data_IF_388621961502
#
_entry.id   IF_388621961502
#
_cell.length_a   1.000
_cell.length_b   1.000
_cell.length_c   1.000
_cell.angle_alpha   90.00
_cell.angle_beta   90.00
_cell.angle_gamma   90.00
#
_symmetry.space_group_name_H-M   'P 1'
#
loop_
_entity.id
_entity.type
_entity.pdbx_description
1 polymer ?
#
# COMPACT_ATOMS: atom_id res chain seq x y z
N UNK A 1 -60.66 4.61 46.32
CA UNK A 1 -60.72 3.28 44.60
C UNK A 1 -59.43 2.64 44.39
N UNK A 2 -59.57 2.09 43.35
CA UNK A 2 -58.44 1.47 42.37
C UNK A 2 -57.00 1.93 42.82
N UNK A 3 -56.38 0.41 43.14
CA UNK A 3 -56.45 -0.85 42.55
C UNK A 3 -55.26 -1.47 42.44
N UNK A 4 -54.27 -1.30 42.98
CA UNK A 4 -52.93 -2.43 42.73
C UNK A 4 -52.76 -3.78 42.03
N UNK A 5 -52.36 -3.66 40.66
CA UNK A 5 -52.45 -4.96 40.01
C UNK A 5 -50.70 -5.32 39.75
N UNK A 6 -50.07 -6.00 40.10
CA UNK A 6 -48.69 -6.18 39.76
C UNK A 6 -48.65 -7.15 38.29
N UNK A 7 -47.65 -6.48 37.69
CA UNK A 7 -47.45 -7.13 36.28
C UNK A 7 -46.85 -8.46 36.64
N UNK A 8 -46.85 -9.64 35.64
CA UNK A 8 -46.44 -11.39 35.76
C UNK A 8 -44.84 -11.48 35.43
N UNK A 9 -44.04 -11.60 35.85
CA UNK A 9 -42.91 -11.77 35.63
C UNK A 9 -42.60 -13.41 35.57
N UNK A 10 -42.06 -13.74 33.84
CA UNK A 10 -41.82 -15.16 33.21
C UNK A 10 -40.68 -16.01 33.96
N UNK A 11 -40.89 -16.35 34.70
CA UNK A 11 -39.35 -17.45 35.23
C UNK A 11 -38.99 -18.12 34.26
N UNK A 12 -37.55 -17.60 34.22
CA UNK A 12 -36.23 -18.05 33.59
C UNK A 12 -36.05 -19.31 34.50
N UNK A 13 -35.65 -20.76 34.58
CA UNK A 13 -35.43 -21.68 34.80
C UNK A 13 -33.88 -21.96 35.02
N UNK A 14 -33.72 -21.65 36.34
CA UNK A 14 -32.18 -21.61 36.66
C UNK A 14 -31.23 -23.00 35.57
N UNK A 15 -30.35 -22.56 35.54
CA UNK A 15 -29.32 -23.04 35.25
C UNK A 15 -28.24 -23.71 36.08
N UNK A 16 -29.02 -24.40 36.67
CA UNK A 16 -28.33 -25.55 37.68
C UNK A 16 -28.55 -26.94 38.05
N UNK A 17 -27.61 -28.45 37.68
CA UNK A 17 -27.73 -29.26 38.11
C UNK A 17 -27.18 -30.45 37.21
N UNK A 18 -27.79 -30.38 35.38
CA UNK A 18 -27.98 -31.14 34.45
C UNK A 18 -26.55 -31.83 34.54
N UNK A 19 -26.00 -31.52 33.59
CA UNK A 19 -24.31 -31.88 33.56
C UNK A 19 -23.66 -32.70 34.57
N UNK A 20 -23.32 -31.93 35.45
CA UNK A 20 -22.57 -32.69 36.08
C UNK A 20 -23.21 -33.79 37.38
N UNK A 21 -24.51 -33.77 37.20
CA UNK A 21 -25.41 -35.39 37.62
C UNK A 21 -25.23 -36.40 37.43
N UNK A 22 -25.09 -36.68 35.82
CA UNK A 22 -24.91 -38.22 35.05
C UNK A 22 -23.51 -38.23 34.93
N UNK A 23 -22.56 -37.38 34.93
CA UNK A 23 -21.56 -38.25 35.31
C UNK A 23 -20.88 -38.40 36.32
N UNK A 24 -21.69 -37.95 37.32
CA UNK A 24 -21.10 -38.13 38.69
C UNK A 24 -21.51 -39.53 38.97
N UNK A 25 -22.88 -40.16 38.51
CA UNK A 25 -23.90 -41.25 38.89
C UNK A 25 -22.65 -42.27 38.57
N UNK A 26 -22.48 -42.30 37.52
CA UNK A 26 -22.32 -43.26 36.35
C UNK A 26 -20.72 -43.38 36.84
N UNK A 27 -19.86 -42.58 37.32
CA UNK A 27 -18.41 -43.13 37.95
C UNK A 27 -18.64 -43.75 39.58
N UNK A 28 -19.50 -43.57 40.23
CA UNK A 28 -19.52 -43.74 41.31
C UNK A 28 -19.83 -44.97 41.57
N UNK A 29 -21.08 -45.34 40.40
CA UNK A 29 -21.60 -46.72 40.82
C UNK A 29 -20.28 -47.61 40.13
N UNK A 30 -19.51 -47.81 38.77
CA UNK A 30 -18.71 -48.09 38.64
C UNK A 30 -17.48 -47.98 39.94
N UNK A 31 -17.30 -47.53 40.40
CA UNK A 31 -16.38 -47.47 41.68
C UNK A 31 -16.59 -48.18 42.46
N UNK A 32 -18.09 -48.16 42.74
CA UNK A 32 -18.67 -48.99 44.16
C UNK A 32 -18.69 -50.22 44.25
N UNK A 33 -18.68 -50.74 42.56
CA UNK A 33 -19.01 -52.08 42.74
C UNK A 33 -17.78 -52.98 42.56
N UNK A 34 -16.52 -52.48 42.04
CA UNK A 34 -15.18 -52.88 42.78
C UNK A 34 -14.49 -53.01 43.66
N UNK A 35 -15.03 -52.34 44.57
CA UNK A 35 -14.21 -52.44 46.39
C UNK A 35 -14.34 -53.62 46.97
N UNK A 36 -14.32 -54.64 46.40
CA UNK A 36 -14.46 -56.08 46.41
C UNK A 36 -12.99 -56.81 46.06
N UNK A 37 -12.48 -56.92 45.05
CA UNK A 37 -11.48 -57.86 44.24
C UNK A 37 -10.52 -56.45 43.67
N UNK A 38 -9.50 -56.38 43.86
CA UNK A 38 -8.66 -55.56 43.17
C UNK A 38 -8.03 -55.27 41.77
N UNK A 39 -8.19 -54.00 41.33
CA UNK A 39 -8.18 -53.69 39.53
C UNK A 39 -7.08 -54.30 39.24
N UNK A 40 -7.10 -54.78 38.19
CA UNK A 40 -6.27 -55.57 37.91
C UNK A 40 -5.15 -54.69 36.82
N UNK A 41 -4.00 -54.84 36.33
CA UNK A 41 -3.41 -53.95 35.43
C UNK A 41 -4.25 -53.39 34.42
N UNK A 42 -4.66 -54.43 33.81
CA UNK A 42 -5.10 -54.10 32.16
C UNK A 42 -6.15 -53.23 32.34
N UNK A 43 -7.22 -53.46 33.31
CA UNK A 43 -8.47 -52.34 33.46
C UNK A 43 -8.14 -51.17 34.08
N UNK A 44 -7.06 -50.85 34.62
CA UNK A 44 -6.51 -49.61 34.51
C UNK A 44 -6.08 -48.84 33.02
N UNK A 45 -5.21 -49.50 32.52
CA UNK A 45 -4.82 -49.44 31.23
C UNK A 45 -5.68 -49.13 29.82
N UNK A 46 -6.42 -49.82 30.53
CA UNK A 46 -7.77 -49.42 29.22
C UNK A 46 -8.56 -48.44 29.47
N UNK A 47 -8.75 -48.02 31.35
CA UNK A 47 -9.28 -46.28 31.20
C UNK A 47 -8.73 -45.51 31.24
N UNK A 48 -7.42 -45.34 31.27
CA UNK A 48 -6.35 -44.57 30.75
C UNK A 48 -6.64 -44.02 29.35
N UNK A 49 -6.30 -44.87 28.29
CA UNK A 49 -6.63 -45.09 26.84
C UNK A 49 -7.59 -44.61 26.56
N UNK A 50 -8.97 -45.13 26.94
CA UNK A 50 -10.17 -44.46 26.85
C UNK A 50 -10.32 -42.99 27.21
N UNK A 51 -9.78 -42.61 28.26
CA UNK A 51 -9.52 -41.17 28.87
C UNK A 51 -8.95 -40.54 27.95
N UNK A 52 -7.35 -41.06 27.96
CA UNK A 52 -7.15 -40.20 26.22
C UNK A 52 -7.70 -39.76 25.35
N UNK A 53 -7.90 -40.92 24.18
CA UNK A 53 -9.00 -40.65 23.05
C UNK A 53 -9.91 -39.61 23.11
N UNK A 54 -11.15 -39.35 24.81
CA UNK A 54 -11.63 -38.74 24.94
C UNK A 54 -11.09 -37.82 24.93
N UNK A 55 -10.34 -37.22 25.62
CA UNK A 55 -9.45 -36.32 25.72
C UNK A 55 -8.63 -35.54 24.85
N UNK A 56 -8.42 -36.10 23.88
CA UNK A 56 -7.45 -35.59 22.18
C UNK A 56 -8.90 -35.58 21.26
N UNK A 57 -9.54 -36.06 21.03
CA UNK A 57 -11.19 -35.90 20.63
C UNK A 57 -12.03 -34.64 20.99
N UNK A 58 -11.95 -34.33 22.47
CA UNK A 58 -12.57 -33.43 23.12
C UNK A 58 -11.48 -31.62 22.23
N UNK A 59 -10.63 -31.96 22.97
CA UNK A 59 -9.41 -31.10 22.12
C UNK A 59 -8.94 -30.59 20.96
N UNK A 60 -9.36 -31.80 19.78
CA UNK A 60 -9.52 -31.70 18.44
C UNK A 60 -10.76 -30.72 17.96
N UNK A 61 -11.96 -31.07 18.39
CA UNK A 61 -12.84 -30.46 18.50
C UNK A 61 -12.73 -28.76 18.91
N UNK A 62 -12.37 -28.75 20.09
CA UNK A 62 -11.83 -27.13 20.38
C UNK A 62 -11.06 -26.11 19.23
N UNK A 63 -10.07 -26.92 19.11
CA UNK A 63 -9.17 -26.32 18.11
C UNK A 63 -9.57 -25.86 16.92
N UNK A 64 -10.55 -27.16 16.35
CA UNK A 64 -11.11 -26.43 15.26
C UNK A 64 -12.86 -25.49 15.20
N UNK A 65 -13.42 -25.71 16.21
CA UNK A 65 -14.11 -24.49 16.58
C UNK A 65 -13.82 -23.05 16.46
N UNK A 66 -12.54 -23.26 17.64
CA UNK A 66 -11.52 -21.70 17.54
C UNK A 66 -11.69 -21.17 16.08
N UNK A 67 -10.55 -22.37 15.60
CA UNK A 67 -10.14 -22.35 13.83
C UNK A 67 -11.75 -21.61 12.64
N UNK A 68 -12.49 -22.33 13.01
CA UNK A 68 -13.51 -21.69 12.40
C UNK A 68 -15.01 -20.58 13.00
N UNK A 69 -14.48 -20.33 14.27
CA UNK A 69 -14.37 -18.93 15.04
C UNK A 69 -13.88 -18.10 14.10
N UNK A 70 -12.46 -18.15 14.44
CA UNK A 70 -11.72 -17.66 14.00
C UNK A 70 -11.69 -16.91 12.28
N UNK A 71 -11.82 -17.71 11.46
CA UNK A 71 -12.03 -17.49 10.71
C UNK A 71 -13.55 -17.04 9.66
N UNK A 72 -14.42 -17.17 10.43
CA UNK A 72 -15.94 -16.75 10.22
C UNK A 72 -16.07 -15.16 10.81
N UNK A 73 -15.20 -15.22 11.93
CA UNK A 73 -15.08 -13.54 12.45
C UNK A 73 -14.31 -13.08 11.71
N UNK A 74 -13.32 -13.14 10.95
CA UNK A 74 -12.32 -12.54 10.25
C UNK A 74 -13.00 -12.21 8.32
N UNK A 75 -13.86 -12.85 8.02
CA UNK A 75 -14.30 -13.14 6.92
C UNK A 75 -15.61 -11.99 7.28
N UNK A 76 -16.56 -12.04 8.55
CA UNK A 76 -17.66 -10.99 8.96
C UNK A 76 -17.16 -9.55 8.62
N UNK A 77 -15.75 -9.62 9.69
CA UNK A 77 -15.24 -8.09 9.63
C UNK A 77 -14.37 -7.70 8.39
N UNK A 78 -14.51 -8.35 7.49
CA UNK A 78 -13.98 -7.93 6.07
C UNK A 78 -15.01 -7.46 5.46
N UNK A 79 -16.11 -8.23 5.53
CA UNK A 79 -17.33 -7.79 4.94
C UNK A 79 -17.97 -6.78 5.42
N UNK A 80 -17.65 -6.63 6.64
CA UNK A 80 -18.04 -5.09 6.78
C UNK A 80 -17.20 -3.69 6.71
N UNK A 81 -15.99 -3.85 6.51
CA UNK A 81 -15.27 -2.92 6.20
C UNK A 81 -15.38 -2.84 4.76
N UNK A 82 -15.35 -3.71 3.74
CA UNK A 82 -15.95 -3.56 2.93
C UNK A 82 -17.12 -2.70 2.23
N UNK A 83 -18.23 -3.03 3.04
CA UNK A 83 -19.77 -2.49 2.94
C UNK A 83 -19.21 -1.09 3.32
N UNK A 84 -18.77 -0.58 4.41
CA UNK A 84 -18.85 0.50 4.97
C UNK A 84 -18.12 1.35 3.93
N UNK A 85 -16.86 1.12 3.61
CA UNK A 85 -15.86 1.65 2.51
C UNK A 85 -16.91 2.13 1.26
N UNK A 86 -17.69 0.85 0.42
CA UNK A 86 -18.26 1.53 -0.75
C UNK A 86 -19.23 2.32 0.05
N UNK A 87 -20.18 1.97 0.69
CA UNK A 87 -21.17 2.87 0.94
C UNK A 87 -21.20 4.52 1.33
N UNK A 88 -19.48 4.68 2.17
CA UNK A 88 -19.07 5.72 2.40
C UNK A 88 -18.78 6.59 1.36
N UNK A 89 -17.90 5.89 0.20
CA UNK A 89 -18.00 6.29 -1.01
C UNK A 89 -19.19 6.84 -2.05
N UNK A 90 -19.74 6.21 -2.11
CA UNK A 90 -21.68 5.97 -2.31
C UNK A 90 -22.28 6.95 -2.31
N UNK A 91 -22.31 7.43 -0.96
CA UNK A 91 -22.60 8.78 -0.29
C UNK A 91 -21.80 9.96 -0.57
N UNK A 92 -21.12 9.71 -0.57
CA UNK A 92 -20.02 10.99 -0.53
C UNK A 92 -20.50 11.73 -2.39
N UNK A 93 -20.19 10.61 -2.86
CA UNK A 93 -20.76 11.42 -4.72
C UNK A 93 -21.63 11.27 -5.12
N UNK A 94 -23.00 10.65 -4.32
CA UNK A 94 -23.89 10.98 -4.58
C UNK A 94 -24.45 12.26 -3.89
N UNK A 95 -23.89 12.87 -2.45
CA UNK A 95 -24.41 14.18 -2.22
C UNK A 95 -23.65 15.14 -2.60
N UNK A 96 -22.99 15.51 -3.90
CA UNK A 96 -22.49 16.05 -4.49
C UNK A 96 -21.24 17.28 -3.96
N UNK A 97 -21.05 16.66 -2.65
CA UNK A 97 -19.97 17.46 -1.99
C UNK A 97 -18.68 17.25 -2.94
N UNK A 98 -18.12 16.14 -3.59
CA UNK A 98 -16.81 16.21 -3.89
C UNK A 98 -17.07 16.61 -5.38
N UNK A 99 -15.86 18.08 -5.11
CA UNK A 99 -15.31 18.37 -6.22
C UNK A 99 -13.69 18.77 -6.43
N UNK A 100 -13.31 18.39 -5.66
CA UNK A 100 -11.51 18.39 -5.63
C UNK A 100 -10.71 16.78 -5.40
N UNK A 101 -9.85 16.58 -5.92
CA UNK A 101 -8.81 15.21 -5.34
C UNK A 101 -7.88 16.00 -5.72
N UNK A 102 -7.19 16.01 -4.12
CA UNK A 102 -5.65 16.40 -3.88
C UNK A 102 -4.36 15.07 -3.35
N UNK A 103 -3.85 14.70 -4.91
CA UNK A 103 -2.66 13.79 -4.41
C UNK A 103 -1.95 14.32 -3.82
N UNK A 104 -1.34 13.37 -3.10
CA UNK A 104 0.14 13.57 -2.29
C UNK A 104 0.80 12.26 -2.30
N UNK A 105 2.33 11.99 -1.96
CA UNK A 105 3.16 11.37 -1.71
C UNK A 105 2.67 10.80 -0.46
N UNK A 106 2.07 11.44 0.40
CA UNK A 106 1.75 10.80 2.09
C UNK A 106 0.35 10.61 1.79
N UNK A 107 -0.15 10.26 0.63
CA UNK A 107 -1.59 9.70 0.51
C UNK A 107 -2.56 10.56 -0.62
N UNK A 108 -3.89 10.61 -0.69
CA UNK A 108 -4.34 11.25 -0.90
C UNK A 108 -6.18 12.05 -0.28
N UNK A 109 -6.92 12.81 -0.97
CA UNK A 109 -7.56 13.42 -0.08
C UNK A 109 -8.45 13.44 -1.14
N UNK A 110 -9.97 13.39 -0.90
CA UNK A 110 -11.40 13.57 -2.08
C UNK A 110 -12.41 14.40 -1.10
N UNK A 111 -12.34 15.65 -1.54
CA UNK A 111 -13.24 16.67 -0.35
C UNK A 111 -13.96 17.86 -1.44
N UNK A 112 -14.47 18.64 -0.71
CA UNK A 112 -15.17 19.82 -1.15
C UNK A 112 -13.94 20.52 -1.63
N UNK A 113 -13.78 21.60 -2.36
CA UNK A 113 -13.08 23.13 -1.97
C UNK A 113 -14.66 23.92 -2.57
N UNK A 114 -14.52 25.01 -1.69
CA UNK A 114 -15.32 26.30 -1.50
C UNK A 114 -14.41 27.40 -0.92
N UNK A 115 -14.58 29.01 -1.79
CA UNK A 115 -13.70 29.77 -2.01
C UNK A 115 -12.27 29.52 -1.84
N UNK A 116 -11.77 28.59 -2.48
CA UNK A 116 -9.86 28.51 -2.39
C UNK A 116 -9.99 27.77 -1.14
N UNK A 117 -10.47 27.10 -0.52
CA UNK A 117 -10.05 26.37 0.52
C UNK A 117 -10.98 25.31 0.51
N UNK A 118 -9.92 24.09 0.43
CA UNK A 118 -9.63 22.87 0.92
C UNK A 118 -10.37 21.81 1.96
N UNK A 119 -11.30 21.45 1.58
CA UNK A 119 -12.26 20.45 2.96
C UNK A 119 -11.55 18.88 2.54
N UNK A 120 -11.18 18.32 3.04
CA UNK A 120 -11.11 17.06 3.15
C UNK A 120 -12.13 15.86 3.36
N UNK A 121 -12.71 15.36 2.84
CA UNK A 121 -13.90 14.22 3.42
C UNK A 121 -13.53 12.82 3.68
N UNK A 122 -12.58 12.09 3.02
CA UNK A 122 -11.72 11.33 2.60
C UNK A 122 -10.37 11.31 2.78
N UNK A 123 -9.51 10.87 3.61
CA UNK A 123 -8.00 10.68 3.29
C UNK A 123 -7.29 9.38 3.34
N UNK A 124 -6.62 9.42 2.37
CA UNK A 124 -5.80 8.18 2.49
C UNK A 124 -3.86 8.45 3.32
N UNK A 125 -3.48 7.90 4.45
CA UNK A 125 -2.33 8.77 4.42
C UNK A 125 -1.81 7.12 4.37
N UNK A 126 -0.73 7.32 3.89
CA UNK A 126 0.65 6.15 3.26
C UNK A 126 1.01 5.62 4.48
N UNK A 127 2.02 6.61 5.19
CA UNK A 127 2.90 6.46 6.55
C UNK A 127 2.04 5.55 7.41
N UNK A 128 0.43 5.88 7.61
CA UNK A 128 0.39 5.76 8.66
C UNK A 128 -0.70 3.65 8.11
N UNK A 129 -0.58 3.97 6.55
CA UNK A 129 -1.42 2.60 6.56
C UNK A 129 -2.94 2.95 6.36
N UNK A 130 -3.41 4.00 6.52
CA UNK A 130 -5.14 4.12 7.34
C UNK A 130 -5.76 5.04 5.83
N UNK A 131 -7.07 5.06 5.48
CA UNK A 131 -8.17 5.64 5.55
C UNK A 131 -8.45 5.88 6.28
N UNK A 132 -9.24 7.00 6.15
CA UNK A 132 -9.56 8.25 7.48
C UNK A 132 -10.83 9.26 6.83
N UNK A 133 -11.45 9.30 7.31
CA UNK A 133 -12.79 10.51 7.03
C UNK A 133 -11.78 11.85 7.25
N UNK A 134 -12.34 12.84 6.58
CA UNK A 134 -11.62 14.20 7.02
C UNK A 134 -10.27 14.57 6.59
N UNK A 135 -9.31 15.05 7.26
CA UNK A 135 -7.94 15.65 6.36
C UNK A 135 -7.21 14.85 7.52
N UNK A 136 -7.74 14.07 8.16
CA UNK A 136 -6.31 12.72 8.46
C UNK A 136 -6.22 12.79 9.90
N UNK A 137 -6.01 14.35 10.12
CA UNK A 137 -5.12 14.66 11.59
C UNK A 137 -6.47 14.66 12.79
N UNK A 138 -6.04 13.48 13.99
CA UNK A 138 -7.24 13.62 14.95
C UNK A 138 -7.80 14.53 15.49
N UNK A 139 -9.24 14.68 15.41
CA UNK A 139 -10.08 13.32 15.72
C UNK A 139 -10.93 12.91 15.00
N UNK A 140 -10.61 12.36 13.19
CA UNK A 140 -11.41 12.24 12.47
C UNK A 140 -11.02 10.48 12.82
N UNK A 141 -12.28 9.36 12.36
CA UNK A 141 -12.17 8.14 12.10
C UNK A 141 -11.86 7.49 11.31
N UNK A 142 -10.40 6.69 11.58
CA UNK A 142 -10.19 5.62 10.92
C UNK A 142 -11.48 5.02 10.44
N UNK A 143 -11.60 4.43 8.74
CA UNK A 143 -12.14 3.90 8.65
C UNK A 143 -11.87 2.64 8.02
N UNK A 144 -10.13 2.33 7.77
CA UNK A 144 -9.94 1.36 7.60
C UNK A 144 -7.93 1.37 7.45
N UNK A 145 -7.88 0.37 8.42
CA UNK A 145 -6.17 0.36 9.05
C UNK A 145 -5.87 -0.93 8.20
N UNK A 146 -4.49 -1.04 8.38
CA UNK A 146 -3.64 -1.86 7.25
C UNK A 146 -3.68 -1.86 6.13
N UNK A 147 -3.98 -0.53 5.43
CA UNK A 147 -3.94 -0.19 4.03
C UNK A 147 -2.29 0.21 3.08
N UNK A 148 -2.02 -0.95 2.37
CA UNK A 148 -0.82 -0.96 1.63
C UNK A 148 -0.55 -0.51 0.82
N UNK A 149 -1.77 -0.10 -0.17
CA UNK A 149 -1.31 0.60 -0.70
C UNK A 149 -3.13 1.35 -1.67
N UNK A 150 -3.46 2.92 -1.82
CA UNK A 150 -4.37 3.09 -2.31
C UNK A 150 -4.40 4.50 -3.36
N UNK A 151 -4.86 3.86 -4.33
CA UNK A 151 -5.35 4.90 -5.38
C UNK A 151 -6.46 5.60 -5.86
N UNK A 152 -6.63 7.18 -5.63
CA UNK A 152 -8.08 7.59 -6.38
C UNK A 152 -7.68 8.51 -7.54
N UNK A 153 -8.76 8.37 -8.62
CA UNK A 153 -8.69 9.02 -9.78
C UNK A 153 -10.17 9.07 -10.89
N UNK A 154 -10.07 10.07 -11.93
CA UNK A 154 -10.81 10.25 -12.49
C UNK A 154 -10.80 9.73 -14.02
N UNK A 155 -11.92 9.17 -14.26
CA UNK A 155 -12.24 8.63 -16.06
C UNK A 155 -13.65 9.32 -16.34
N UNK A 156 -13.61 10.60 -17.01
CA UNK A 156 -14.81 11.23 -16.87
C UNK A 156 -15.14 11.64 -16.03
N UNK A 157 -16.43 11.35 -15.79
CA UNK A 157 -17.15 11.23 -14.46
C UNK A 157 -16.94 10.71 -13.53
N UNK A 158 -16.51 9.42 -13.95
CA UNK A 158 -16.41 8.14 -13.19
C UNK A 158 -14.95 8.34 -11.59
N UNK A 159 -15.32 8.41 -10.76
CA UNK A 159 -14.75 8.01 -9.04
C UNK A 159 -14.42 7.20 -9.28
N UNK A 160 -12.56 6.29 -8.93
CA UNK A 160 -12.68 5.20 -9.02
C UNK A 160 -11.31 5.08 -7.75
N UNK A 161 -11.63 4.40 -6.75
CA UNK A 161 -11.04 4.17 -5.50
C UNK A 161 -10.60 2.49 -5.62
N UNK A 162 -9.09 2.55 -5.58
CA UNK A 162 -8.50 1.06 -5.43
C UNK A 162 -7.93 1.16 -4.23
N UNK A 163 -8.34 0.49 -3.25
CA UNK A 163 -7.59 -0.28 -2.13
C UNK A 163 -6.81 -1.41 -2.01
N UNK A 164 -5.40 -1.41 -1.55
CA UNK A 164 -4.76 -3.21 -1.51
C UNK A 164 -4.50 -2.80 0.26
N UNK A 165 -5.10 -4.14 0.65
CA UNK A 165 -5.02 -4.41 2.02
C UNK A 165 -3.86 -5.24 1.70
N UNK A 166 -3.17 -6.02 2.69
CA UNK A 166 -2.14 -7.73 3.22
C UNK A 166 -3.08 -8.80 2.44
N UNK A 167 -4.66 -8.32 2.28
CA UNK A 167 -5.46 -10.00 2.01
C UNK A 167 -6.11 -9.64 0.56
N UNK A 168 -6.51 -8.63 0.37
CA UNK A 168 -7.31 -8.48 -0.96
C UNK A 168 -6.99 -6.98 -1.69
N UNK A 169 -7.92 -6.74 -2.64
CA UNK A 169 -7.64 -5.80 -2.80
C UNK A 169 -9.43 -5.28 -3.39
N UNK A 170 -9.76 -3.94 -2.75
CA UNK A 170 -11.44 -3.53 -2.85
C UNK A 170 -11.04 -2.53 -3.85
N UNK A 171 -12.03 -2.59 -4.93
CA UNK A 171 -12.56 -1.40 -5.85
C UNK A 171 -13.97 -0.79 -6.15
N UNK A 172 -14.02 0.35 -5.91
CA UNK A 172 -15.58 1.02 -5.92
C UNK A 172 -15.18 2.27 -6.95
N UNK A 173 -16.18 1.98 -8.04
CA UNK A 173 -16.13 2.86 -9.01
C UNK A 173 -17.68 3.72 -9.08
N UNK A 174 -17.52 4.86 -9.12
CA UNK A 174 -19.41 5.92 -8.57
C UNK A 174 -18.98 6.90 -9.42
N UNK A 175 -20.00 7.01 -10.38
CA UNK A 175 -20.17 8.60 -11.26
C UNK A 175 -20.48 9.85 -10.22
N UNK A 176 -19.66 10.66 -9.75
CA UNK A 176 -19.66 11.81 -9.26
C UNK A 176 -20.71 12.55 -10.03
N UNK A 177 -21.80 13.59 -9.47
CA UNK A 177 -22.56 14.33 -9.82
C UNK A 177 -22.23 16.00 -10.20
N UNK A 178 -20.43 15.93 -9.94
CA UNK A 178 -20.04 17.35 -9.87
C UNK A 178 -18.94 17.42 -10.42
N UNK A 179 -18.79 18.26 -11.49
CA UNK A 179 -16.97 18.42 -11.90
C UNK A 179 -16.11 18.20 -10.88
N UNK A 180 -15.46 17.33 -11.36
CA UNK A 180 -14.51 16.97 -10.08
C UNK A 180 -12.49 17.54 -10.53
N UNK A 181 -12.26 18.25 -9.80
CA UNK A 181 -10.94 18.83 -10.19
C UNK A 181 -10.28 17.78 -10.02
N UNK A 182 -9.22 17.26 -10.23
CA UNK A 182 -7.76 16.84 -9.93
C UNK A 182 -6.75 17.66 -9.98
N UNK A 183 -6.26 17.99 -8.20
CA UNK A 183 -4.99 18.70 -8.06
C UNK A 183 -4.32 17.85 -7.89
N UNK A 184 -2.88 18.27 -7.71
CA UNK A 184 -1.95 17.39 -6.95
C UNK A 184 -1.73 18.68 -5.99
N UNK A 185 -1.57 18.02 -4.36
CA UNK A 185 -1.34 18.85 -3.24
C UNK A 185 -0.10 19.88 -3.39
N UNK A 186 0.01 21.03 -2.81
CA UNK A 186 1.10 21.33 -2.59
C UNK A 186 2.64 20.61 -1.87
N UNK A 187 3.41 20.75 -3.04
CA UNK A 187 4.57 19.86 -3.09
C UNK A 187 4.94 19.13 -4.03
N UNK A 188 6.01 20.06 -5.20
CA UNK A 188 6.49 19.29 -6.13
C UNK A 188 6.19 18.59 -7.78
N UNK A 189 4.79 18.49 -7.56
CA UNK A 189 3.88 17.88 -8.81
C UNK A 189 4.33 18.87 -10.14
N UNK A 190 5.12 18.96 -10.88
CA UNK A 190 4.65 19.84 -12.05
C UNK A 190 3.43 19.42 -13.27
N UNK A 191 2.99 20.14 -13.23
CA UNK A 191 1.74 20.62 -14.19
C UNK A 191 1.83 19.69 -15.34
N UNK A 192 0.88 19.10 -16.26
CA UNK A 192 1.06 18.78 -17.96
C UNK A 192 1.73 19.56 -19.08
N UNK A 193 1.19 20.44 -18.80
CA UNK A 193 1.69 21.68 -19.98
C UNK A 193 3.49 22.14 -19.42
N UNK A 194 3.73 21.91 -18.70
CA UNK A 194 5.08 22.20 -17.90
C UNK A 194 5.63 20.86 -18.23
N UNK A 195 5.57 19.83 -17.68
CA UNK A 195 6.14 18.73 -17.91
C UNK A 195 6.11 18.50 -19.20
N UNK A 196 5.70 18.98 -20.09
CA UNK A 196 5.73 18.31 -21.83
C UNK A 196 6.64 19.58 -22.01
N UNK A 197 7.40 20.34 -21.13
CA UNK A 197 7.92 22.02 -21.55
C UNK A 197 9.67 20.77 -21.56
N UNK A 198 9.20 20.41 -19.86
CA UNK A 198 10.93 19.44 -19.79
C UNK A 198 11.56 17.90 -20.04
N UNK A 199 10.05 17.39 -20.94
CA UNK A 199 10.26 16.24 -21.17
C UNK A 199 11.10 16.37 -22.26
N UNK A 200 12.23 15.68 -22.57
CA UNK A 200 12.88 15.56 -23.17
C UNK A 200 12.31 15.09 -25.10
N UNK A 201 12.12 15.76 -25.89
CA UNK A 201 12.67 15.07 -27.01
C UNK A 201 13.56 14.43 -27.86
N UNK A 202 14.66 15.28 -27.59
CA UNK A 202 16.16 14.82 -28.03
C UNK A 202 16.82 16.04 -27.37
N UNK A 203 16.99 15.89 -25.77
CA UNK A 203 18.06 16.69 -24.97
C UNK A 203 19.26 16.60 -25.31
N UNK A 204 20.38 17.86 -25.70
CA UNK A 204 21.30 18.01 -25.51
C UNK A 204 22.04 17.82 -24.02
N UNK A 205 22.79 16.97 -23.14
CA UNK A 205 23.67 16.88 -22.74
C UNK A 205 24.89 17.78 -22.84
N UNK A 206 25.44 18.42 -21.93
CA UNK A 206 27.08 19.06 -22.19
C UNK A 206 27.72 17.91 -22.15
N UNK A 207 29.05 18.16 -22.76
CA UNK A 207 29.80 17.00 -23.38
C UNK A 207 30.93 16.89 -21.87
N UNK A 208 30.79 17.87 -20.26
CA UNK A 208 31.39 17.69 -19.09
C UNK A 208 30.60 16.28 -18.09
N UNK A 209 28.99 16.26 -19.02
CA UNK A 209 28.46 14.95 -18.30
C UNK A 209 28.99 13.68 -18.87
N UNK A 210 29.55 12.61 -17.97
CA UNK A 210 29.71 11.44 -18.31
C UNK A 210 28.68 10.72 -18.91
N UNK A 211 28.73 9.24 -19.75
CA UNK A 211 27.85 8.39 -20.59
C UNK A 211 26.81 9.46 -21.43
N UNK A 212 26.80 10.58 -21.55
CA UNK A 212 26.05 11.56 -21.93
C UNK A 212 24.92 10.86 -22.91
N UNK A 213 25.37 10.42 -24.03
CA UNK A 213 24.45 9.69 -25.12
C UNK A 213 23.71 8.76 -24.44
N UNK A 214 24.22 7.79 -23.60
CA UNK A 214 23.56 7.18 -22.65
C UNK A 214 22.43 7.48 -21.84
N UNK A 215 22.36 8.55 -21.46
CA UNK A 215 21.65 9.12 -20.24
C UNK A 215 20.97 9.50 -21.17
N UNK A 216 21.16 10.26 -22.48
CA UNK A 216 20.00 10.85 -23.11
C UNK A 216 19.00 9.78 -23.69
N UNK A 217 19.55 8.90 -23.94
CA UNK A 217 18.49 7.89 -24.48
C UNK A 217 17.22 7.29 -23.75
N UNK A 218 18.52 6.98 -22.20
CA UNK A 218 17.68 6.65 -20.97
C UNK A 218 16.44 7.47 -20.70
N UNK A 219 16.30 8.98 -20.68
CA UNK A 219 15.59 9.77 -20.50
C UNK A 219 14.44 10.21 -21.66
N UNK A 220 15.14 9.52 -22.87
CA UNK A 220 13.65 9.85 -23.61
C UNK A 220 13.28 8.42 -23.69
N UNK A 221 13.27 7.52 -23.44
CA UNK A 221 12.71 6.23 -22.82
C UNK A 221 11.68 6.17 -21.83
N UNK A 222 12.24 7.28 -21.02
CA UNK A 222 11.14 7.04 -19.69
C UNK A 222 10.13 8.02 -19.88
N UNK A 223 10.40 9.21 -20.87
CA UNK A 223 9.55 10.43 -21.50
C UNK A 223 8.45 9.99 -22.20
N UNK A 224 8.83 8.96 -23.00
CA UNK A 224 7.74 8.29 -24.00
C UNK A 224 7.05 7.84 -23.09
N UNK A 225 7.20 7.48 -21.91
CA UNK A 225 6.14 7.07 -20.94
C UNK A 225 5.32 7.62 -20.18
N UNK A 226 5.18 8.88 -20.44
CA UNK A 226 4.81 9.67 -19.61
C UNK A 226 3.31 9.69 -19.60
N UNK A 227 2.48 9.89 -18.30
CA UNK A 227 1.18 9.28 -18.11
C UNK A 227 0.93 8.37 -17.87
N UNK A 228 2.01 7.08 -18.29
CA UNK A 228 1.43 5.52 -18.10
C UNK A 228 0.68 5.11 -16.70
N UNK A 229 -0.11 4.41 -16.47
CA UNK A 229 -0.91 4.08 -15.22
C UNK A 229 0.20 2.44 -14.90
N UNK A 230 1.31 2.61 -14.84
CA UNK A 230 2.11 1.27 -14.86
C UNK A 230 2.07 0.03 -15.83
N UNK A 231 1.32 -0.03 -16.88
CA UNK A 231 1.31 -0.96 -18.06
C UNK A 231 1.85 0.17 -19.60
N UNK A 232 3.71 -0.30 -19.71
CA UNK A 232 4.21 0.03 -21.04
C UNK A 232 3.10 0.75 -22.26
N UNK A 233 3.05 1.70 -22.35
CA UNK A 233 3.24 2.97 -23.73
C UNK A 233 3.13 1.99 -24.92
N UNK A 234 2.48 1.16 -25.55
CA UNK A 234 2.90 0.74 -26.95
C UNK A 234 2.72 -0.69 -26.52
N UNK A 235 2.71 -1.24 -25.34
CA UNK A 235 2.92 -3.11 -25.06
C UNK A 235 1.72 -3.38 -24.47
N UNK A 236 1.55 -4.70 -24.63
CA UNK A 236 0.79 -5.09 -23.33
C UNK A 236 1.31 -5.81 -22.13
N UNK A 237 2.08 -5.20 -21.90
CA UNK A 237 2.58 -5.86 -20.22
C UNK A 237 2.53 -4.47 -19.07
N UNK A 238 2.83 -4.71 -18.25
CA UNK A 238 2.69 -3.76 -17.22
C UNK A 238 5.27 -4.00 -16.68
N UNK A 239 5.00 -2.41 -16.32
CA UNK A 239 6.14 -2.71 -16.11
C UNK A 239 6.84 -3.78 -14.95
N UNK A 240 6.43 -4.11 -13.75
CA UNK A 240 6.39 -4.82 -12.68
C UNK A 240 6.15 -6.47 -13.33
N UNK A 241 5.70 -6.83 -14.75
CA UNK A 241 5.17 -7.94 -15.20
C UNK A 241 6.48 -8.15 -16.19
N UNK A 242 7.50 -7.08 -16.90
CA UNK A 242 8.22 -6.95 -17.58
C UNK A 242 9.67 -7.65 -16.29
N UNK A 243 10.19 -7.17 -15.60
CA UNK A 243 10.46 -7.35 -14.99
C UNK A 243 10.77 -8.29 -14.44
N UNK A 244 9.42 -9.46 -14.54
CA UNK A 244 9.48 -10.60 -13.73
C UNK A 244 9.08 -11.82 -15.00
N UNK A 245 9.69 -11.41 -16.18
CA UNK A 245 9.74 -12.06 -17.62
C UNK A 245 8.43 -12.92 -18.22
N UNK A 246 7.60 -11.41 -17.75
CA UNK A 246 6.26 -12.02 -18.74
C UNK A 246 4.72 -12.24 -18.02
N UNK A 247 5.23 -12.96 -16.99
CA UNK A 247 4.25 -13.05 -15.64
C UNK A 247 4.35 -12.52 -14.63
N UNK A 248 2.90 -12.43 -13.54
CA UNK A 248 3.69 -12.05 -12.33
C UNK A 248 3.58 -13.66 -11.58
N UNK A 249 4.37 -13.39 -10.72
CA UNK A 249 4.51 -14.36 -9.62
C UNK A 249 3.64 -14.18 -8.43
N UNK A 250 3.44 -15.54 -7.77
CA UNK A 250 2.41 -15.46 -6.60
C UNK A 250 2.22 -13.61 -5.81
N UNK A 251 1.40 -12.70 -5.50
CA UNK A 251 1.57 -11.98 -4.78
C UNK A 251 2.10 -10.52 -5.49
N UNK A 252 2.19 -10.87 -6.34
CA UNK A 252 2.15 -9.64 -7.75
C UNK A 252 1.28 -9.39 -8.50
N UNK A 253 1.03 -8.40 -9.20
CA UNK A 253 0.12 -7.57 -10.22
C UNK A 253 -0.07 -6.48 -10.42
N UNK A 254 -0.74 -6.46 -11.77
CA UNK A 254 -0.76 -4.73 -11.89
C UNK A 254 -0.97 -3.36 -11.07
N UNK A 255 -1.04 -3.81 -9.80
CA UNK A 255 -1.04 -3.01 -8.98
C UNK A 255 0.19 -2.34 -7.75
N UNK A 256 1.13 -4.04 -7.99
CA UNK A 256 2.17 -3.93 -7.35
C UNK A 256 3.37 -2.54 -7.45
N UNK A 257 3.60 -2.05 -6.56
CA UNK A 257 4.66 -0.84 -7.11
C UNK A 257 5.66 -0.95 -7.65
N UNK A 258 5.43 -0.35 -8.53
CA UNK A 258 6.39 -0.19 -9.99
C UNK A 258 7.21 0.75 -10.27
N UNK A 259 7.87 1.78 -9.11
CA UNK A 259 8.79 2.82 -9.34
C UNK A 259 9.88 2.18 -9.75
N UNK A 260 10.39 1.34 -9.24
CA UNK A 260 11.97 0.73 -9.45
C UNK A 260 12.19 -0.30 -10.34
N UNK A 261 10.80 -1.23 -11.04
CA UNK A 261 10.69 -1.68 -12.13
C UNK A 261 10.60 -0.93 -13.55
N UNK A 262 10.00 0.48 -13.40
CA UNK A 262 10.07 1.49 -14.26
C UNK A 262 11.45 2.14 -14.57
N UNK A 263 12.00 2.43 -13.40
CA UNK A 263 13.58 3.22 -13.68
C UNK A 263 14.52 1.70 -14.16
N UNK A 264 14.07 0.42 -13.82
CA UNK A 264 15.03 -0.59 -14.78
C UNK A 264 14.66 -0.70 -15.72
N UNK A 265 13.36 -1.06 -16.11
CA UNK A 265 12.65 -0.89 -17.18
C UNK A 265 13.40 0.17 -18.50
N UNK A 266 13.85 1.31 -18.28
CA UNK A 266 14.48 2.38 -18.97
C UNK A 266 16.20 1.99 -19.00
N UNK A 267 16.28 1.53 -18.11
CA UNK A 267 17.74 1.40 -18.16
C UNK A 267 18.22 0.59 -19.40
N UNK A 268 17.75 -0.61 -19.07
CA UNK A 268 17.17 -1.81 -20.08
C UNK A 268 17.06 -1.65 -21.31
N UNK A 269 16.21 -0.17 -21.84
CA UNK A 269 16.06 0.44 -23.24
C UNK A 269 17.68 0.54 -23.70
N UNK A 270 18.20 1.23 -23.02
CA UNK A 270 19.82 1.36 -23.69
C UNK A 270 20.72 0.62 -23.25
N UNK A 271 20.95 -0.19 -22.28
CA UNK A 271 21.86 -1.36 -22.00
C UNK A 271 21.03 -2.47 -21.13
N UNK A 272 20.96 -3.35 -22.03
CA UNK A 272 20.91 -4.74 -22.22
C UNK A 272 21.18 -5.51 -20.59
N UNK A 273 22.67 -4.97 -20.40
CA UNK A 273 23.62 -5.65 -19.08
C UNK A 273 23.11 -4.69 -17.68
N UNK A 274 22.32 -3.87 -17.66
CA UNK A 274 21.84 -2.70 -16.76
C UNK A 274 21.31 -3.51 -15.45
N UNK A 275 22.01 -3.70 -14.20
CA UNK A 275 21.38 -4.00 -13.54
C UNK A 275 20.18 -3.50 -12.96
N UNK A 276 18.98 -4.81 -12.71
CA UNK A 276 17.36 -4.84 -12.77
C UNK A 276 16.95 -4.73 -11.28
N UNK A 277 16.07 -4.17 -10.65
CA UNK A 277 15.58 -4.13 -9.34
C UNK A 277 14.14 -4.10 -9.61
N UNK A 278 13.85 -4.71 -8.15
CA UNK A 278 11.98 -4.32 -8.15
C UNK A 278 12.05 -3.37 -6.75
N UNK A 279 12.84 -3.98 -5.88
CA UNK A 279 13.00 -3.31 -4.43
C UNK A 279 13.92 -1.99 -4.72
N UNK A 280 13.13 -1.14 -4.07
CA UNK A 280 14.29 0.22 -3.68
C UNK A 280 15.38 0.06 -2.96
N UNK A 281 15.47 -0.35 -1.61
CA UNK A 281 16.28 -0.45 -0.94
C UNK A 281 16.98 -1.54 -1.59
N UNK A 282 16.84 -2.17 -1.84
CA UNK A 282 17.40 -3.59 -2.46
C UNK A 282 18.34 -2.79 -3.87
N UNK A 283 18.25 -1.88 -4.38
CA UNK A 283 18.67 -1.15 -5.56
C UNK A 283 19.52 -0.20 -5.10
N UNK A 284 18.92 0.30 -3.80
CA UNK A 284 20.43 1.17 -3.48
C UNK A 284 21.21 1.11 -2.90
N UNK A 285 21.24 -0.45 -1.92
CA UNK A 285 22.22 -1.32 -1.48
C UNK A 285 23.45 -1.95 -2.49
N UNK A 286 23.20 -2.14 -3.63
CA UNK A 286 23.51 -2.59 -4.55
C UNK A 286 24.62 -1.45 -5.27
N UNK A 287 23.83 -0.39 -5.68
CA UNK A 287 24.61 0.78 -6.61
C UNK A 287 26.10 1.35 -5.19
N UNK A 288 25.51 1.06 -4.00
CA UNK A 288 26.48 1.52 -2.63
C UNK A 288 27.35 0.73 -2.47
N UNK A 289 27.18 -0.62 -2.84
CA UNK A 289 28.02 -1.74 -2.98
C UNK A 289 29.02 -1.67 -3.77
N UNK A 290 28.84 -0.79 -4.63
CA UNK A 290 29.21 -0.35 -6.32
C UNK A 290 30.18 0.69 -6.05
N UNK A 291 30.27 1.52 -4.77
CA UNK A 291 30.96 2.35 -4.61
C UNK A 291 30.17 3.85 -5.90
N UNK A 292 28.96 3.90 -6.01
CA UNK A 292 28.18 4.69 -7.61
C UNK A 292 26.87 5.41 -6.63
N UNK A 293 26.85 5.73 -4.87
CA UNK A 293 25.89 6.22 -4.23
C UNK A 293 26.55 7.37 -3.88
N UNK A 294 26.00 8.19 -3.64
CA UNK A 294 26.10 9.84 -3.53
C UNK A 294 24.92 10.35 -2.49
N UNK A 295 25.50 10.32 -1.26
CA UNK A 295 24.41 11.34 -0.09
C UNK A 295 24.05 12.17 -0.63
N UNK A 296 22.98 12.89 -0.40
CA UNK A 296 22.29 13.91 -0.46
C UNK A 296 22.98 15.37 -0.27
N UNK A 297 23.67 15.88 -0.66
CA UNK A 297 24.51 17.43 -0.35
C UNK A 297 25.95 16.71 -0.64
N UNK A 298 26.02 15.44 -1.35
CA UNK A 298 27.72 15.18 -1.95
C UNK A 298 28.12 15.82 -3.24
N UNK A 299 26.63 15.60 -3.77
CA UNK A 299 27.40 16.44 -5.02
C UNK A 299 25.99 16.71 -5.78
N UNK A 300 25.81 17.55 -6.81
CA UNK A 300 24.72 18.15 -7.73
C UNK A 300 24.79 16.87 -8.44
N UNK A 301 23.12 15.90 -8.63
CA UNK A 301 23.20 14.86 -9.75
C UNK A 301 22.92 15.56 -11.03
N UNK A 302 23.22 14.58 -11.63
CA UNK A 302 23.72 15.01 -12.96
C UNK A 302 21.89 14.75 -13.50
N UNK A 303 21.66 14.37 -15.29
CA UNK A 303 20.61 14.64 -15.45
C UNK A 303 20.67 12.96 -16.27
N UNK A 304 20.06 12.06 -15.85
CA UNK A 304 20.05 10.49 -15.70
C UNK A 304 20.34 9.94 -14.82
N UNK A 305 21.09 10.23 -14.19
CA UNK A 305 21.27 9.92 -12.37
C UNK A 305 20.02 9.23 -11.86
N UNK A 306 19.95 7.67 -11.45
CA UNK A 306 18.68 7.97 -10.03
C UNK A 306 18.85 8.36 -9.08
N UNK A 307 17.44 8.87 -8.52
CA UNK A 307 17.12 9.76 -7.52
C UNK A 307 16.22 8.49 -6.25
N UNK A 308 17.02 8.49 -5.10
CA UNK A 308 16.40 7.80 -4.65
C UNK A 308 15.61 8.72 -2.95
N UNK A 309 14.50 8.55 -2.47
CA UNK A 309 13.69 9.51 -1.28
C UNK A 309 13.53 8.19 -0.06
N UNK A 310 13.69 8.77 0.91
CA UNK A 310 13.22 8.34 2.36
C UNK A 310 12.18 9.57 2.88
N UNK A 311 11.00 8.64 2.74
CA UNK A 311 9.90 9.85 3.03
C UNK A 311 9.52 9.85 4.88
N UNK A 312 9.79 8.94 5.40
CA UNK A 312 9.74 8.75 7.07
C UNK A 312 11.52 9.49 7.67
N UNK A 313 11.78 9.56 6.95
CA UNK A 313 13.37 9.81 7.45
C UNK A 313 13.89 8.75 8.06
N UNK A 314 13.57 7.30 7.95
CA UNK A 314 14.50 6.53 8.30
C UNK A 314 15.90 5.96 8.36
N UNK A 315 16.07 6.36 7.28
CA UNK A 315 17.30 6.21 6.14
C UNK A 315 17.02 4.97 5.32
N UNK A 316 15.99 4.72 5.03
CA UNK A 316 15.75 3.50 4.43
C UNK A 316 14.72 4.04 2.66
N UNK A 317 15.46 3.35 1.29
CA UNK A 317 14.96 4.04 0.41
C UNK A 317 13.51 3.36 0.09
N UNK A 318 12.52 4.10 0.22
CA UNK A 318 11.47 4.12 -0.25
C UNK A 318 10.90 4.39 -1.62
N UNK A 319 11.54 5.12 -2.24
CA UNK A 319 11.09 5.39 -4.15
C UNK A 319 12.36 5.72 -4.61
N UNK A 320 12.37 5.86 -6.02
CA UNK A 320 13.50 6.02 -7.00
C UNK A 320 12.61 6.48 -7.90
N UNK A 321 13.24 7.42 -8.53
CA UNK A 321 13.18 8.42 -9.86
C UNK A 321 14.13 8.18 -10.82
N UNK A 322 14.45 9.17 -11.60
CA UNK A 322 15.33 10.00 -12.45
C UNK A 322 15.63 11.14 -12.86
N UNK A 323 16.55 11.88 -12.55
CA UNK A 323 16.93 13.03 -12.21
C UNK A 323 16.61 13.74 -13.72
N UNK A 324 15.57 14.32 -14.33
CA UNK A 324 15.86 14.60 -15.57
C UNK A 324 16.54 16.04 -15.81
N UNK A 325 16.43 17.03 -15.11
CA UNK A 325 17.87 18.35 -15.05
C UNK A 325 17.48 18.89 -13.72
N UNK A 326 18.46 20.03 -13.55
CA UNK A 326 18.41 20.85 -12.56
C UNK A 326 18.72 21.87 -13.42
N UNK A 327 17.80 23.00 -12.68
CA UNK A 327 17.34 24.26 -12.98
C UNK A 327 17.87 25.30 -11.61
N UNK A 328 18.71 26.43 -11.77
CA UNK A 328 18.37 27.65 -10.82
C UNK A 328 17.14 27.55 -10.01
N UNK A 329 16.50 27.68 -8.99
CA UNK A 329 15.71 28.31 -8.09
C UNK A 329 15.10 29.64 -8.70
N UNK A 330 14.08 30.13 -9.38
CA UNK A 330 13.64 31.02 -9.84
C UNK A 330 13.05 32.34 -8.52
N UNK A 331 13.14 31.61 -7.40
CA UNK A 331 12.85 31.98 -6.54
C UNK A 331 13.71 32.48 -5.59
N UNK A 332 14.67 31.34 -5.23
CA UNK A 332 15.94 31.81 -4.34
C UNK A 332 17.05 31.69 -5.23
N UNK A 333 17.78 32.79 -5.03
CA UNK A 333 18.51 32.72 -5.31
C UNK A 333 19.92 32.40 -4.89
N UNK A 334 20.91 31.31 -5.72
CA UNK A 334 21.65 30.43 -5.35
C UNK A 334 21.00 28.94 -5.14
N UNK A 335 20.35 29.05 -5.28
CA UNK A 335 19.20 27.48 -4.90
C UNK A 335 19.12 26.93 -6.15
N UNK A 336 19.04 25.49 -5.88
CA UNK A 336 18.94 24.63 -7.44
C UNK A 336 17.70 23.96 -6.82
N UNK A 337 16.72 23.60 -8.15
CA UNK A 337 15.33 23.02 -8.54
C UNK A 337 15.86 21.58 -8.76
N UNK A 338 15.56 20.30 -8.49
CA UNK A 338 15.74 18.95 -9.15
C UNK A 338 14.71 18.48 -9.29
N UNK A 339 14.54 18.40 -10.99
CA UNK A 339 13.58 18.07 -11.81
C UNK A 339 13.42 16.75 -12.10
N UNK A 340 12.46 15.35 -11.87
CA UNK A 340 12.97 14.08 -11.71
C UNK A 340 11.65 14.02 -12.47
N UNK A 341 11.81 12.23 -13.37
CA UNK A 341 10.56 11.94 -13.92
C UNK A 341 10.52 10.44 -13.04
N UNK A 342 9.24 10.36 -12.39
CA UNK A 342 8.85 9.24 -11.55
C UNK A 342 8.10 7.97 -12.02
N UNK A 343 8.16 7.08 -11.52
CA UNK A 343 6.95 5.91 -11.84
C UNK A 343 6.03 5.80 -10.64
N UNK A 344 4.91 5.18 -10.99
CA UNK A 344 3.81 5.16 -9.71
C UNK A 344 3.75 6.14 -9.11
N UNK A 345 4.17 7.68 -9.02
CA UNK A 345 4.03 8.81 -8.66
C UNK A 345 2.75 9.07 -9.01
N UNK A 346 1.58 8.98 -8.20
CA UNK A 346 0.17 9.12 -7.68
C UNK A 346 -0.05 8.40 -9.01
N UNK A 347 0.18 6.93 -8.85
CA UNK A 347 -0.20 5.82 -9.72
C UNK A 347 -0.10 6.05 -11.05
N UNK A 348 0.78 6.99 -11.60
CA UNK A 348 0.80 7.16 -12.62
C UNK A 348 2.96 7.74 -13.23
N UNK A 349 2.98 7.40 -14.42
CA UNK A 349 4.47 8.68 -14.72
C UNK A 349 4.54 9.83 -14.61
N UNK A 350 5.16 10.61 -13.66
CA UNK A 350 5.13 11.79 -13.47
C UNK A 350 6.17 13.11 -13.62
N UNK A 351 6.27 14.24 -13.53
CA UNK A 351 7.46 14.55 -13.07
C UNK A 351 7.24 15.30 -12.15
N UNK A 352 8.19 16.00 -11.55
CA UNK A 352 8.05 16.60 -10.25
C UNK A 352 9.50 17.29 -9.72
N UNK A 353 9.24 18.20 -9.60
CA UNK A 353 10.69 19.12 -8.74
C UNK A 353 11.15 19.14 -7.50
N UNK A 354 12.21 19.20 -6.77
CA UNK A 354 12.50 19.32 -5.52
C UNK A 354 13.18 20.45 -5.12
N UNK A 355 13.80 21.44 -3.97
CA UNK A 355 14.65 21.60 -4.08
C UNK A 355 15.82 20.84 -3.23
N UNK A 356 17.31 21.20 -3.96
CA UNK A 356 18.79 20.51 -3.89
C UNK A 356 18.72 19.80 -2.63
N UNK A 357 18.06 20.55 -1.55
CA UNK A 357 18.68 20.53 -0.19
C UNK A 357 16.95 19.61 0.33
N UNK A 358 16.20 19.15 -0.60
CA UNK A 358 14.78 18.54 -0.07
C UNK A 358 15.34 17.72 0.92
N UNK A 359 14.86 17.56 2.09
CA UNK A 359 14.84 16.71 3.34
C UNK A 359 14.67 14.84 2.61
N UNK A 360 13.41 15.01 1.96
CA UNK A 360 13.13 13.38 1.22
C UNK A 360 13.78 13.02 0.61
N UNK A 361 14.90 13.89 -0.03
CA UNK A 361 16.23 13.37 -1.41
C UNK A 361 17.28 12.57 0.03
N UNK A 362 17.05 10.94 -0.20
CA UNK A 362 18.30 10.32 0.48
C UNK A 362 19.64 10.39 -0.39
N UNK A 363 19.83 10.17 -1.73
CA UNK A 363 20.52 10.20 -2.42
C UNK A 363 20.36 10.00 -3.86
N UNK A 364 21.88 9.93 -4.73
CA UNK A 364 21.78 9.79 -6.05
C UNK A 364 22.69 8.87 -6.29
N UNK A 365 22.44 8.15 -7.48
CA UNK A 365 23.44 6.91 -8.05
C UNK A 365 23.60 7.94 -9.65
N UNK A 366 24.81 7.23 -9.75
CA UNK A 366 25.72 6.93 -11.32
C UNK A 366 25.29 6.12 -11.73
N UNK A 367 24.50 5.38 -12.58
CA UNK A 367 24.23 4.10 -12.83
C UNK A 367 24.95 4.16 -14.20
N UNK A 368 24.41 5.65 -14.90
CA UNK A 368 25.19 5.31 -16.74
C UNK A 368 26.77 5.33 -16.59
N UNK A 369 27.36 5.75 -15.73
CA UNK A 369 29.00 5.35 -16.23
C UNK A 369 29.82 4.14 -15.63
N UNK A 370 28.99 2.86 -15.72
CA UNK A 370 29.59 2.09 -15.42
C UNK A 370 30.44 1.21 -16.58
N UNK A 371 31.25 0.86 -16.60
CA UNK A 371 32.46 0.30 -17.57
C UNK A 371 33.16 1.44 -18.54
N UNK A 372 32.61 2.62 -17.94
CA UNK A 372 33.89 3.53 -18.59
C UNK A 372 35.34 3.29 -17.79
N UNK A 373 36.21 3.17 -18.73
CA UNK A 373 37.30 3.48 -17.67
C UNK A 373 37.41 4.58 -17.17
N UNK A 374 37.74 5.13 -15.72
CA UNK A 374 38.36 6.15 -14.86
C UNK A 374 39.71 6.89 -15.18
#
# INVERSE_FOLDING_TARGET
>A
MTGSAPAAECPMPGLHGGARRFMSKSLEEVFTVKRKEGFTLVELLVVILCCAIVTAAAMTLLFTGVRVENAAVNTSQEQQNARILVRTVEDLCSSGKINRIEQSYTGWSVGTEAQGAFSPLLTYVASAQELRTGDGTNPDAVLLSGVRAASVGMEGDLLTLRIHTEERVLTSSVFCRTQVRETLGEGTAVSAPEAEQLLPTQPELPETVPAAEKRVDFLCALAGQYGSKGKILGSDMYFSQWYCGGSFPEGWGAATPWCACFVSWGMAQVDASAYAFAGVEAGKRHFEDEGRWYASGDRLPDPGDLIFFDWEGDGAADHVGAVLCVNDDPVNAGKKLVYTIEGNCYGKVSVRWFAQEDAFILGYVDWASAGEAQ
#
